data_IF_209085033971
#
_entry.id   IF_209085033971
#
_cell.length_a   1.000
_cell.length_b   1.000
_cell.length_c   1.000
_cell.angle_alpha   90.00
_cell.angle_beta   90.00
_cell.angle_gamma   90.00
#
_symmetry.space_group_name_H-M   'P 1'
#
loop_
_entity.id
_entity.type
_entity.pdbx_description
1 polymer ?
#
# COMPACT_ATOMS: atom_id res chain seq x y z
N UNK A 1 -12.32 4.87 18.33
CA UNK A 1 -12.57 6.66 18.17
C UNK A 1 -11.51 7.34 19.28
N UNK A 2 -11.90 6.51 20.66
CA UNK A 2 -10.73 7.34 21.42
C UNK A 2 -9.36 7.62 21.09
N UNK A 3 -8.78 7.37 19.83
CA UNK A 3 -7.50 7.68 19.66
C UNK A 3 -7.48 8.71 18.29
N UNK A 4 -8.59 8.36 17.30
CA UNK A 4 -8.95 9.49 16.75
C UNK A 4 -9.71 10.76 16.76
N UNK A 5 -9.87 11.00 18.39
CA UNK A 5 -10.49 11.84 19.03
C UNK A 5 -9.57 12.48 19.73
N UNK A 6 -8.51 11.86 19.88
CA UNK A 6 -7.30 12.73 21.22
C UNK A 6 -5.91 12.76 19.93
N UNK A 7 -5.85 12.33 18.73
CA UNK A 7 -4.73 12.22 18.07
C UNK A 7 -4.30 13.59 17.48
N UNK A 8 -3.59 14.47 16.69
CA UNK A 8 -3.63 15.76 16.07
C UNK A 8 -3.62 14.94 14.62
N UNK A 9 -2.75 14.31 14.38
CA UNK A 9 -3.05 13.61 12.77
C UNK A 9 -3.78 11.65 13.38
N UNK A 10 -4.03 11.72 11.95
CA UNK A 10 -4.33 10.20 11.85
C UNK A 10 -3.77 9.57 10.93
N UNK A 11 -3.45 8.12 11.57
CA UNK A 11 -3.00 7.17 10.35
C UNK A 11 -3.43 6.11 9.96
N UNK A 12 -3.18 5.44 9.00
CA UNK A 12 -4.41 4.14 8.61
C UNK A 12 -3.21 3.29 7.50
N UNK A 13 -3.37 2.38 7.32
CA UNK A 13 -3.06 1.23 6.64
C UNK A 13 -4.45 0.76 5.77
N UNK A 14 -4.12 0.39 4.77
CA UNK A 14 -5.12 0.66 3.82
C UNK A 14 -4.83 -0.56 2.80
N UNK A 15 -5.19 -1.75 2.51
CA UNK A 15 -4.45 -2.70 1.47
C UNK A 15 -5.80 -2.97 0.65
N UNK A 16 -6.58 -2.70 0.54
CA UNK A 16 -7.38 -2.77 0.33
C UNK A 16 -8.17 -1.80 -1.28
N UNK A 17 -9.04 -2.46 -2.25
CA UNK A 17 -9.41 -1.58 -3.69
C UNK A 17 -9.51 -0.18 -2.98
N UNK A 18 -9.86 0.46 -4.20
CA UNK A 18 -9.89 2.12 -4.34
C UNK A 18 -11.11 2.65 -3.39
N UNK A 19 -12.59 2.06 -4.13
CA UNK A 19 -13.53 1.93 -2.71
C UNK A 19 -13.46 1.58 -1.46
N UNK A 20 -12.94 0.84 -1.31
CA UNK A 20 -12.92 0.57 0.57
C UNK A 20 -11.84 1.62 0.85
N UNK A 21 -10.91 1.61 0.50
CA UNK A 21 -9.83 3.30 0.66
C UNK A 21 -10.52 4.28 0.55
N UNK A 22 -11.75 4.94 -0.32
CA UNK A 22 -12.37 5.95 0.14
C UNK A 22 -13.55 6.16 0.96
N UNK A 23 -14.03 4.75 1.27
CA UNK A 23 -14.24 4.45 2.36
C UNK A 23 -14.43 4.91 4.11
N UNK A 24 -12.64 4.08 3.85
CA UNK A 24 -11.73 4.48 5.36
C UNK A 24 -11.92 6.28 5.15
N UNK A 25 -11.51 6.17 4.21
CA UNK A 25 -11.14 7.84 4.15
C UNK A 25 -12.17 8.78 4.70
N UNK A 26 -13.55 8.75 4.13
CA UNK A 26 -14.77 9.37 4.44
C UNK A 26 -14.76 9.42 5.86
N UNK A 27 -14.63 7.88 6.50
CA UNK A 27 -14.84 7.86 8.12
C UNK A 27 -13.91 8.43 8.75
N UNK A 28 -12.30 8.41 8.27
CA UNK A 28 -11.52 9.88 8.66
C UNK A 28 -11.43 10.86 8.83
N UNK A 29 -12.21 11.54 8.08
CA UNK A 29 -12.32 12.71 7.77
C UNK A 29 -13.56 13.24 8.78
N UNK A 30 -14.37 12.57 9.21
CA UNK A 30 -15.67 13.03 10.44
C UNK A 30 -14.91 13.17 12.03
N UNK A 31 -13.63 12.88 11.85
CA UNK A 31 -12.74 13.73 12.77
C UNK A 31 -11.88 14.53 12.71
N UNK A 32 -11.86 15.22 11.34
CA UNK A 32 -11.61 16.61 11.01
C UNK A 32 -10.18 17.10 11.84
N UNK A 33 -9.02 15.94 11.17
CA UNK A 33 -7.63 15.30 11.29
C UNK A 33 -7.21 15.32 10.24
N UNK A 34 -5.54 16.02 9.97
CA UNK A 34 -4.89 15.31 8.64
C UNK A 34 -4.59 14.10 8.45
N UNK A 35 -4.73 13.26 7.39
CA UNK A 35 -4.94 12.03 6.99
C UNK A 35 -3.48 11.27 6.51
N UNK A 36 -2.84 10.56 6.89
CA UNK A 36 -1.88 9.88 6.08
C UNK A 36 -2.47 8.37 5.95
N UNK A 37 -2.09 8.26 4.78
CA UNK A 37 -2.19 6.62 4.59
C UNK A 37 -0.50 6.21 4.34
N UNK A 38 0.04 5.78 5.40
CA UNK A 38 0.93 4.84 6.05
C UNK A 38 1.64 3.82 5.21
N UNK A 39 0.60 3.03 4.42
CA UNK A 39 0.73 1.72 3.97
C UNK A 39 -1.02 1.42 2.91
N UNK A 40 -0.26 1.07 1.74
CA UNK A 40 -1.16 0.59 1.00
C UNK A 40 -0.02 -0.02 0.03
N UNK A 41 -0.87 -0.21 -1.55
CA UNK A 41 -0.21 -1.48 -2.09
C UNK A 41 -0.11 -3.14 -2.00
N UNK A 42 -1.66 -3.73 -1.88
CA UNK A 42 -1.03 -4.89 -2.22
C UNK A 42 -1.74 -5.39 -3.62
N UNK A 43 -0.91 -5.54 -4.76
CA UNK A 43 -1.34 -5.70 -5.94
C UNK A 43 -2.55 -7.16 -6.31
N UNK A 44 -2.37 -8.53 -5.06
CA UNK A 44 -3.09 -9.25 -5.45
C UNK A 44 -4.57 -9.02 -4.55
N UNK A 45 -4.69 -7.81 -3.73
CA UNK A 45 -5.79 -7.58 -3.51
C UNK A 45 -6.61 -6.17 -3.94
N UNK A 46 -6.00 -6.01 -5.20
CA UNK A 46 -6.42 -4.91 -6.08
C UNK A 46 -5.84 -3.34 -5.54
N UNK A 47 -5.14 -3.62 -4.42
CA UNK A 47 -4.47 -1.94 -3.98
C UNK A 47 -3.44 -1.87 -5.00
N UNK A 48 -3.63 -0.87 -5.91
CA UNK A 48 -2.42 -0.82 -7.13
C UNK A 48 -2.10 0.69 -7.09
N UNK A 49 -1.31 1.21 -7.60
CA UNK A 49 -0.83 2.46 -7.60
C UNK A 49 -1.74 2.93 -8.75
N UNK A 50 -2.42 2.55 -9.88
CA UNK A 50 -3.38 3.04 -10.70
C UNK A 50 -4.60 3.29 -9.77
N UNK A 51 -5.07 2.48 -9.21
CA UNK A 51 -6.63 2.59 -8.74
C UNK A 51 -6.50 3.38 -7.02
N UNK A 52 -5.24 3.16 -6.35
CA UNK A 52 -5.56 3.85 -5.51
C UNK A 52 -4.79 5.76 -4.72
N UNK A 53 -3.96 5.38 -5.59
CA UNK A 53 -3.18 6.99 -5.82
C UNK A 53 -3.85 8.03 -5.91
N UNK A 54 -4.67 8.03 -7.59
CA UNK A 54 -5.99 9.25 -7.47
C UNK A 54 -7.04 9.33 -6.04
N UNK A 55 -7.31 8.09 -6.16
CA UNK A 55 -8.12 8.61 -4.29
C UNK A 55 -7.52 9.32 -3.16
N UNK A 56 -6.30 8.71 -2.92
CA UNK A 56 -5.64 9.70 -1.93
C UNK A 56 -5.14 10.77 -2.46
N UNK A 57 -4.85 11.40 -3.50
CA UNK A 57 -4.63 12.88 -4.15
C UNK A 57 -5.67 13.56 -4.55
N UNK A 58 -6.79 13.27 -4.98
CA UNK A 58 -8.19 13.72 -4.70
C UNK A 58 -8.57 14.12 -3.22
N UNK A 59 -8.04 13.23 -2.12
CA UNK A 59 -9.26 13.66 -1.11
C UNK A 59 -8.01 14.15 -0.02
N UNK A 60 -6.53 14.54 -0.95
CA UNK A 60 -5.56 15.17 -0.14
C UNK A 60 -5.10 14.44 1.16
N UNK A 61 -5.07 13.32 0.78
CA UNK A 61 -4.33 12.17 2.11
C UNK A 61 -2.59 12.01 1.50
N UNK A 62 -1.72 12.08 2.61
CA UNK A 62 -0.41 12.13 2.50
C UNK A 62 -0.52 9.82 1.96
N UNK A 63 1.00 10.05 1.14
CA UNK A 63 0.25 8.48 0.56
C UNK A 63 2.01 7.84 0.80
N UNK A 64 1.54 7.06 1.58
CA UNK A 64 3.37 6.12 1.38
C UNK A 64 2.73 4.69 1.24
N UNK A 65 4.17 4.30 0.71
CA UNK A 65 3.75 2.46 -0.15
C UNK A 65 5.05 2.24 1.14
N UNK A 66 4.82 0.74 1.29
CA UNK A 66 5.54 -0.03 2.20
C UNK A 66 6.18 -0.94 0.42
N UNK A 67 7.42 -1.16 1.11
CA UNK A 67 8.24 -1.39 0.03
C UNK A 67 8.61 -1.09 -1.28
N UNK A 68 9.94 -0.73 -1.57
CA UNK A 68 10.94 0.14 -2.24
C UNK A 68 11.48 -1.01 -3.43
N UNK A 69 12.28 -1.66 -2.88
CA UNK A 69 13.44 -2.53 -3.60
C UNK A 69 13.20 -4.25 -2.51
N UNK A 70 13.01 -5.02 -3.98
CA UNK A 70 13.28 -6.18 -3.30
C UNK A 70 14.36 -6.51 -2.78
N UNK A 71 14.63 -7.22 -1.46
CA UNK A 71 15.91 -7.80 -0.36
C UNK A 71 14.99 -7.99 0.33
N UNK A 72 16.02 -8.19 1.55
CA UNK A 72 16.10 -8.94 2.71
C UNK A 72 14.24 -9.25 3.57
N UNK A 73 13.83 -7.95 3.27
CA UNK A 73 12.52 -7.85 4.14
C UNK A 73 11.22 -8.57 3.18
N UNK A 74 11.74 -9.04 1.85
CA UNK A 74 11.01 -10.15 1.11
C UNK A 74 9.43 -9.39 1.09
N UNK A 75 9.55 -7.78 0.86
CA UNK A 75 7.95 -7.57 0.54
C UNK A 75 7.59 -7.67 -0.96
N UNK A 76 7.77 -8.45 -1.39
CA UNK A 76 7.56 -8.54 -3.20
C UNK A 76 6.82 -9.45 -2.60
N UNK A 77 6.91 -11.47 -1.90
CA UNK A 77 5.93 -11.81 -1.42
C UNK A 77 4.60 -11.58 -0.89
N UNK A 78 3.68 -12.26 -0.77
CA UNK A 78 2.42 -12.10 0.13
C UNK A 78 2.89 -12.21 1.53
N UNK A 79 1.94 -12.05 2.17
CA UNK A 79 1.75 -12.22 3.79
C UNK A 79 2.32 -13.77 4.24
N UNK A 80 3.17 -13.77 5.33
CA UNK A 80 3.05 -15.26 5.33
C UNK A 80 2.13 -16.37 5.46
N UNK A 81 1.82 -17.00 4.56
CA UNK A 81 0.89 -18.09 4.66
C UNK A 81 1.61 -18.86 5.51
N UNK A 82 0.14 -19.46 6.67
CA UNK A 82 0.43 -20.61 7.47
C UNK A 82 -0.36 -22.12 7.47
N UNK A 83 0.36 -23.01 8.10
CA UNK A 83 -0.41 -24.27 7.73
C UNK A 83 -1.55 -24.37 9.12
N UNK A 84 -2.06 -25.42 8.98
CA UNK A 84 -3.45 -26.01 10.12
C UNK A 84 -2.65 -25.79 11.31
N UNK A 85 -1.57 -25.74 11.65
CA UNK A 85 -0.89 -25.72 13.16
C UNK A 85 -0.40 -24.39 13.27
N UNK A 86 -0.29 -23.50 12.43
CA UNK A 86 -0.16 -22.13 12.48
C UNK A 86 1.64 -21.79 12.19
N UNK A 87 1.73 -23.04 11.75
CA UNK A 87 3.74 -22.77 11.39
C UNK A 87 3.54 -21.98 9.99
N UNK A 88 4.78 -20.94 9.96
CA UNK A 88 5.18 -20.22 8.08
C UNK A 88 5.42 -21.58 7.14
N UNK A 89 4.24 -21.45 6.12
CA UNK A 89 4.75 -21.58 4.94
C UNK A 89 6.08 -20.99 4.39
N UNK A 90 7.10 -21.72 4.05
CA UNK A 90 8.06 -21.13 3.32
C UNK A 90 7.54 -20.95 2.18
N UNK A 91 8.01 -19.38 1.18
CA UNK A 91 8.16 -19.14 0.02
C UNK A 91 9.37 -19.99 -0.58
N UNK A 92 8.82 -20.92 -2.07
CA UNK A 92 9.51 -21.63 -2.35
C UNK A 92 9.71 -21.32 -3.82
N UNK A 93 9.17 -20.08 -4.32
CA UNK A 93 9.25 -19.83 -6.06
C UNK A 93 8.81 -18.62 -5.69
N UNK A 94 9.40 -17.39 -6.77
CA UNK A 94 9.50 -16.09 -6.87
C UNK A 94 8.08 -15.72 -6.71
N UNK A 95 6.87 -15.07 -6.50
CA UNK A 95 5.61 -14.83 -7.32
C UNK A 95 5.54 -13.94 -8.77
N UNK A 96 4.80 -14.58 -9.25
CA UNK A 96 4.30 -14.02 -10.64
C UNK A 96 3.55 -12.73 -10.76
N UNK A 97 3.23 -12.29 -9.80
CA UNK A 97 2.74 -10.85 -9.04
C UNK A 97 2.96 -10.24 -7.71
N UNK A 98 4.22 -9.22 -7.75
CA UNK A 98 4.94 -8.88 -6.47
C UNK A 98 3.26 -8.34 -5.76
N UNK A 99 3.65 -8.28 -4.65
CA UNK A 99 2.65 -7.96 -3.41
C UNK A 99 3.07 -6.47 -3.16
N UNK A 100 4.22 -6.03 -2.87
CA UNK A 100 4.37 -4.72 -2.33
C UNK A 100 5.90 -3.97 -3.16
N UNK A 101 6.82 -4.83 -3.15
CA UNK A 101 7.95 -4.21 -3.64
C UNK A 101 8.06 -3.64 -5.30
N UNK A 102 8.43 -2.13 -5.59
CA UNK A 102 8.51 -1.37 -7.41
C UNK A 102 9.96 -1.61 -7.71
N UNK A 103 10.91 -1.95 -7.60
CA UNK A 103 12.43 -2.01 -7.38
C UNK A 103 12.56 -3.40 -7.76
N UNK A 104 13.65 -3.95 -8.56
CA UNK A 104 14.44 -4.97 -8.63
C UNK A 104 15.49 -4.52 -7.91
N UNK A 105 16.58 -5.44 -7.17
CA UNK A 105 18.38 -5.09 -6.25
C UNK A 105 18.81 -4.11 -7.30
N UNK A 106 18.56 -4.16 -9.03
CA UNK A 106 19.69 -3.52 -9.76
C UNK A 106 18.96 -2.05 -9.82
N UNK A 107 17.81 -1.80 -9.13
CA UNK A 107 17.10 -0.22 -9.37
C UNK A 107 16.11 -0.55 -10.61
N UNK A 108 16.59 -1.13 -11.57
CA UNK A 108 14.97 -1.79 -12.14
C UNK A 108 13.64 -2.30 -11.82
N UNK A 109 12.85 -0.97 -12.53
CA UNK A 109 11.24 -1.28 -12.13
C UNK A 109 10.73 -3.14 -12.06
N UNK A 110 10.02 -3.49 -11.46
CA UNK A 110 9.51 -4.41 -11.41
C UNK A 110 8.40 -4.09 -12.58
N UNK A 111 7.56 -3.10 -12.69
CA UNK A 111 6.62 -2.55 -13.82
C UNK A 111 7.11 -1.29 -14.02
N UNK A 112 7.94 -1.19 -15.28
CA UNK A 112 8.14 0.03 -15.62
C UNK A 112 6.81 0.90 -16.32
N UNK A 113 5.34 0.23 -16.63
CA UNK A 113 4.23 0.61 -16.77
C UNK A 113 3.95 1.79 -15.28
N UNK A 114 4.05 1.35 -14.05
CA UNK A 114 3.88 1.74 -12.85
C UNK A 114 4.75 2.43 -12.29
N UNK A 115 5.62 2.65 -12.20
CA UNK A 115 6.63 3.78 -12.17
C UNK A 115 6.43 5.09 -13.19
N UNK A 116 6.47 5.00 -14.28
CA UNK A 116 5.47 5.90 -14.92
C UNK A 116 4.49 6.55 -14.49
N UNK A 117 3.42 6.04 -14.06
CA UNK A 117 2.45 6.36 -13.75
C UNK A 117 2.42 7.23 -12.02
N UNK A 118 3.19 6.75 -11.07
CA UNK A 118 3.41 7.04 -10.06
C UNK A 118 4.08 8.68 -10.47
N UNK A 119 5.39 8.55 -11.21
CA UNK A 119 5.77 9.41 -11.71
C UNK A 119 4.83 10.83 -12.11
N UNK A 120 3.86 10.35 -12.99
CA UNK A 120 2.97 11.17 -13.37
C UNK A 120 1.91 11.93 -12.27
N UNK A 121 1.57 11.13 -11.37
CA UNK A 121 0.79 11.37 -10.07
C UNK A 121 0.98 12.49 -9.49
N UNK A 122 3.23 11.99 -9.31
CA UNK A 122 3.84 12.98 -8.28
C UNK A 122 4.01 14.52 -9.01
N UNK A 123 4.50 14.30 -10.08
CA UNK A 123 4.52 15.86 -10.90
C UNK A 123 3.44 16.68 -10.00
N UNK A 124 4.51 18.23 -10.25
CA UNK A 124 3.48 19.11 -9.75
C UNK A 124 3.33 20.05 -10.69
#
# INVERSE_FOLDING_TARGET
>A
TYLCENCDVLSIHCYQPADEMQRFIDLMKTFNRPIFCTEYLARPFGSTFETVMPVLKKEKVAAYDFGLVKGAMQCHYEWNKVDADGNKIPFTEEPELWFHDILHPDGTPYNAAEVEFIKSMTKK
#
